data_IF_344308196013
#
_entry.id   IF_344308196013
#
_cell.length_a   1.000
_cell.length_b   1.000
_cell.length_c   1.000
_cell.angle_alpha   90.00
_cell.angle_beta   90.00
_cell.angle_gamma   90.00
#
_symmetry.space_group_name_H-M   'P 1'
#
loop_
_entity.id
_entity.type
_entity.pdbx_description
1 polymer ?
#
# COMPACT_ATOMS: atom_id res chain seq x y z
N UNK A 1 8.44 25.06 -20.94
CA UNK A 1 7.76 24.31 -21.97
C UNK A 1 6.83 24.54 -22.69
N UNK A 2 6.67 25.21 -23.67
CA UNK A 2 5.68 25.65 -24.52
C UNK A 2 4.21 24.37 -24.76
N UNK A 3 3.29 24.27 -24.77
CA UNK A 3 2.61 23.22 -25.21
C UNK A 3 2.97 22.86 -26.90
N UNK A 4 3.69 23.74 -27.43
CA UNK A 4 4.25 23.01 -28.92
C UNK A 4 5.19 22.27 -28.85
N UNK A 5 6.27 22.75 -27.83
CA UNK A 5 7.68 21.63 -27.52
C UNK A 5 7.01 20.81 -26.77
N UNK A 6 6.27 20.83 -26.15
CA UNK A 6 5.70 19.16 -25.20
C UNK A 6 5.24 18.49 -26.16
N UNK A 7 4.37 18.96 -26.90
CA UNK A 7 3.94 17.89 -28.25
C UNK A 7 5.14 17.55 -29.05
N UNK A 8 5.77 18.00 -29.55
CA UNK A 8 7.30 17.61 -30.14
C UNK A 8 8.14 16.63 -29.24
N UNK A 9 8.49 16.84 -27.95
CA UNK A 9 9.05 16.05 -27.21
C UNK A 9 8.27 14.70 -27.17
N UNK A 10 6.98 14.69 -26.80
CA UNK A 10 6.25 13.20 -26.50
C UNK A 10 5.95 12.72 -28.02
N UNK A 11 6.12 13.65 -29.35
CA UNK A 11 5.71 12.74 -30.26
C UNK A 11 7.06 11.68 -30.25
N UNK A 12 8.37 12.49 -30.62
CA UNK A 12 9.89 11.76 -30.43
C UNK A 12 9.87 10.96 -29.61
N UNK A 13 8.90 10.95 -28.42
CA UNK A 13 9.38 9.96 -26.92
C UNK A 13 8.74 8.46 -27.51
N UNK A 14 7.60 8.64 -27.90
CA UNK A 14 6.62 7.67 -28.39
C UNK A 14 7.32 7.25 -29.35
N UNK A 15 7.32 7.78 -30.39
CA UNK A 15 8.35 7.20 -31.82
C UNK A 15 9.09 6.41 -31.93
N UNK A 16 9.81 6.49 -31.15
CA UNK A 16 11.41 5.99 -30.96
C UNK A 16 11.23 4.88 -30.02
N UNK A 17 10.08 3.98 -29.65
CA UNK A 17 9.70 3.01 -28.28
C UNK A 17 9.47 1.96 -29.16
N UNK A 18 9.41 1.04 -29.52
CA UNK A 18 9.40 -0.24 -30.59
C UNK A 18 7.65 -0.59 -29.99
N UNK A 19 7.69 -0.55 -28.44
CA UNK A 19 6.74 -0.75 -27.84
C UNK A 19 5.16 -1.05 -28.42
N UNK A 20 5.19 0.32 -29.26
CA UNK A 20 4.24 1.28 -29.74
C UNK A 20 4.05 1.03 -31.27
N UNK A 21 2.69 0.53 -31.69
CA UNK A 21 2.54 0.39 -33.02
C UNK A 21 1.83 1.53 -33.26
N UNK A 22 1.91 1.87 -34.61
CA UNK A 22 1.46 3.67 -35.22
C UNK A 22 0.03 3.67 -35.19
N UNK A 23 -0.82 2.87 -34.44
CA UNK A 23 -2.06 3.19 -34.00
C UNK A 23 -2.17 3.23 -32.66
N UNK A 24 -1.26 3.05 -31.68
CA UNK A 24 -1.49 3.26 -30.44
C UNK A 24 -0.72 4.95 -29.97
N UNK A 25 0.35 4.65 -30.84
CA UNK A 25 0.91 5.94 -30.89
C UNK A 25 -0.41 7.14 -31.56
N UNK A 26 -1.11 6.97 -32.57
CA UNK A 26 -2.12 7.89 -32.86
C UNK A 26 -2.89 8.25 -31.82
N UNK A 27 -3.72 6.78 -31.17
CA UNK A 27 -4.20 7.32 -30.17
C UNK A 27 -3.99 7.98 -28.73
N UNK A 28 -2.73 7.90 -28.24
CA UNK A 28 -2.39 8.29 -27.26
C UNK A 28 -1.71 9.98 -27.69
N UNK A 29 -1.57 10.02 -29.05
CA UNK A 29 -1.26 11.73 -29.55
C UNK A 29 -2.58 12.42 -29.25
N UNK A 30 -3.91 11.53 -30.01
CA UNK A 30 -5.11 11.90 -29.89
C UNK A 30 -5.72 12.21 -28.42
N UNK A 31 -5.51 11.37 -27.24
CA UNK A 31 -6.14 11.27 -26.13
C UNK A 31 -5.59 12.78 -25.38
N UNK A 32 -4.42 13.19 -25.54
CA UNK A 32 -3.39 14.09 -25.19
C UNK A 32 -3.82 15.38 -25.46
N UNK A 33 -3.79 15.68 -26.78
CA UNK A 33 -4.39 17.22 -27.52
C UNK A 33 -5.37 17.39 -27.39
N UNK A 34 -6.69 16.21 -27.83
CA UNK A 34 -7.62 16.60 -27.97
C UNK A 34 -9.05 16.65 -27.26
N UNK A 35 -8.67 17.95 -25.87
CA UNK A 35 -9.01 18.73 -24.86
C UNK A 35 -9.60 19.68 -25.41
N UNK A 36 -10.10 19.77 -27.11
CA UNK A 36 -11.40 20.96 -27.29
C UNK A 36 -12.27 19.96 -28.48
N UNK A 37 -13.13 18.99 -27.79
CA UNK A 37 -14.56 18.90 -28.11
C UNK A 37 -15.47 18.90 -26.53
N UNK A 38 -15.68 20.27 -26.12
CA UNK A 38 -16.55 20.51 -25.43
C UNK A 38 -17.06 21.89 -26.44
N UNK A 39 -17.73 21.76 -27.47
CA UNK A 39 -18.07 22.60 -28.28
C UNK A 39 -19.30 22.15 -29.39
N UNK A 40 -20.69 21.23 -28.55
CA UNK A 40 -22.07 21.14 -29.39
C UNK A 40 -22.99 20.73 -28.90
N UNK A 41 -23.76 22.08 -29.19
CA UNK A 41 -25.15 22.64 -29.33
C UNK A 41 -25.84 21.36 -29.50
N UNK A 42 -26.76 20.82 -28.89
CA UNK A 42 -28.29 20.88 -28.61
C UNK A 42 -28.69 20.37 -30.22
N UNK A 43 -28.85 18.75 -29.84
CA UNK A 43 -29.87 18.53 -30.92
C UNK A 43 -30.57 16.96 -30.44
N UNK A 44 -32.07 17.23 -29.91
CA UNK A 44 -32.50 16.60 -28.88
C UNK A 44 -32.60 15.33 -29.35
N UNK A 45 -32.34 14.79 -27.94
CA UNK A 45 -32.47 12.74 -27.50
C UNK A 45 -33.56 12.72 -26.57
N UNK A 46 -34.90 12.70 -27.10
CA UNK A 46 -35.93 12.66 -26.25
C UNK A 46 -36.15 11.23 -25.32
N UNK A 47 -35.31 11.04 -24.68
CA UNK A 47 -36.20 9.72 -24.25
C UNK A 47 -35.36 9.48 -22.17
N UNK A 48 -35.43 9.89 -21.76
CA UNK A 48 -34.83 9.65 -20.61
C UNK A 48 -36.15 9.26 -19.31
N UNK A 49 -37.81 8.98 -19.58
CA UNK A 49 -38.53 9.13 -18.60
C UNK A 49 -38.94 7.78 -18.42
N UNK A 50 -38.75 6.84 -19.82
CA UNK A 50 -39.26 5.54 -19.86
C UNK A 50 -38.10 4.37 -19.03
N UNK A 51 -36.81 4.22 -19.21
CA UNK A 51 -35.53 3.60 -18.78
C UNK A 51 -35.60 4.01 -17.31
N UNK A 52 -35.95 5.19 -16.64
CA UNK A 52 -36.42 4.96 -14.97
C UNK A 52 -37.10 4.46 -14.40
N UNK A 53 -38.56 4.92 -15.40
CA UNK A 53 -40.06 3.69 -15.09
C UNK A 53 -39.59 2.14 -15.26
N UNK A 54 -38.58 1.61 -15.76
CA UNK A 54 -38.03 0.08 -15.86
C UNK A 54 -36.71 0.10 -14.97
N UNK A 55 -36.23 0.82 -14.60
CA UNK A 55 -35.38 0.72 -13.49
C UNK A 55 -36.08 0.87 -12.05
N UNK A 56 -37.00 1.94 -12.27
CA UNK A 56 -37.89 1.85 -10.57
C UNK A 56 -39.14 0.43 -10.72
N UNK A 57 -39.52 0.13 -11.82
CA UNK A 57 -40.13 -1.48 -11.54
C UNK A 57 -39.47 -3.07 -11.36
N UNK A 58 -38.34 -2.79 -11.71
CA UNK A 58 -37.16 -3.98 -11.41
C UNK A 58 -37.01 -3.96 -9.71
N UNK A 59 -36.77 -2.85 -8.79
CA UNK A 59 -36.48 -2.33 -7.80
C UNK A 59 -37.85 -3.14 -6.94
N UNK A 60 -39.07 -3.41 -7.02
CA UNK A 60 -40.64 -3.70 -6.96
C UNK A 60 -40.21 -4.80 -6.57
N UNK A 61 -39.69 -6.07 -7.55
CA UNK A 61 -39.33 -7.34 -7.82
C UNK A 61 -38.10 -7.57 -6.99
N UNK A 62 -37.27 -7.36 -6.38
CA UNK A 62 -36.25 -8.03 -5.68
C UNK A 62 -36.70 -8.80 -4.59
N UNK A 63 -36.61 -9.54 -4.31
CA UNK A 63 -36.86 -10.26 -3.26
C UNK A 63 -36.51 -10.09 -2.10
N UNK A 64 -37.15 -9.89 -0.38
CA UNK A 64 -36.66 -9.33 0.27
C UNK A 64 -35.49 -9.86 1.06
N UNK A 65 -34.08 -9.86 0.28
CA UNK A 65 -32.86 -10.09 1.26
C UNK A 65 -33.19 -9.46 2.70
N UNK A 66 -33.19 -9.13 4.15
CA UNK A 66 -33.15 -8.90 5.24
C UNK A 66 -31.72 -7.94 5.56
N UNK A 67 -31.73 -6.93 4.36
CA UNK A 67 -30.75 -5.66 4.79
C UNK A 67 -31.28 -5.17 5.67
N UNK A 68 -32.00 -4.99 6.49
CA UNK A 68 -32.20 -4.37 7.43
C UNK A 68 -30.86 -3.70 8.28
N UNK A 69 -30.93 -2.86 7.38
CA UNK A 69 -30.46 -1.36 8.21
C UNK A 69 -30.67 -0.73 9.13
N UNK A 70 -30.85 -1.03 10.19
CA UNK A 70 -30.49 -1.11 11.61
C UNK A 70 -29.59 0.03 11.93
N UNK A 71 -30.24 1.94 12.01
CA UNK A 71 -29.92 2.63 12.52
C UNK A 71 -29.51 2.80 13.93
N UNK A 72 -28.17 3.22 14.41
CA UNK A 72 -28.03 3.44 16.11
C UNK A 72 -28.02 2.06 16.84
N UNK A 73 -27.86 1.91 17.58
CA UNK A 73 -27.39 1.18 18.98
C UNK A 73 -26.05 1.18 19.27
N UNK A 74 -25.77 2.21 20.58
CA UNK A 74 -24.57 1.95 21.17
C UNK A 74 -24.52 0.53 21.74
N UNK A 75 -24.28 -0.37 21.47
CA UNK A 75 -23.31 -1.39 21.77
C UNK A 75 -21.87 -1.54 22.33
N UNK A 76 -22.36 -1.05 23.49
CA UNK A 76 -21.36 -1.57 24.24
C UNK A 76 -20.81 -3.33 23.60
N UNK A 77 -19.67 -3.53 23.43
CA UNK A 77 -19.34 -4.75 23.19
C UNK A 77 -19.62 -5.92 24.33
N UNK A 78 -19.97 -7.05 24.16
CA UNK A 78 -19.67 -8.21 25.30
C UNK A 78 -18.40 -7.95 25.35
N UNK A 79 -17.98 -8.09 26.87
CA UNK A 79 -16.35 -8.18 27.25
C UNK A 79 -16.21 -9.75 26.90
N UNK A 80 -15.85 -9.56 25.42
CA UNK A 80 -15.58 -11.18 25.11
C UNK A 80 -14.40 -11.33 25.89
N UNK A 81 -14.38 -12.25 27.09
CA UNK A 81 -13.16 -12.97 27.49
C UNK A 81 -12.63 -14.21 26.54
N UNK A 82 -11.74 -12.87 25.36
CA UNK A 82 -10.67 -13.30 24.29
C UNK A 82 -9.55 -13.66 25.78
N UNK A 83 -9.57 -14.99 25.55
CA UNK A 83 -8.41 -15.34 26.27
C UNK A 83 -7.35 -14.81 26.21
N UNK A 84 -6.28 -13.99 27.37
CA UNK A 84 -5.43 -13.18 27.67
C UNK A 84 -4.43 -14.45 27.14
N UNK A 85 -4.37 -14.68 25.71
CA UNK A 85 -3.20 -15.71 25.76
C UNK A 85 -2.09 -14.54 25.53
N UNK A 86 -1.40 -14.83 26.34
CA UNK A 86 0.25 -14.70 26.88
C UNK A 86 0.66 -14.69 25.18
N UNK A 87 -0.12 -12.71 24.78
CA UNK A 87 1.10 -12.59 24.29
C UNK A 87 2.05 -12.01 25.03
N UNK A 88 3.31 -12.44 25.30
CA UNK A 88 4.33 -11.70 26.34
C UNK A 88 4.02 -9.74 26.21
N UNK A 89 3.96 -9.28 27.51
CA UNK A 89 3.30 -8.07 27.30
C UNK A 89 4.50 -7.01 27.44
N UNK A 90 4.87 -7.07 26.05
CA UNK A 90 5.97 -6.46 25.67
C UNK A 90 5.38 -4.46 25.12
N UNK A 91 5.93 -4.20 26.62
CA UNK A 91 6.00 -2.52 27.16
C UNK A 91 6.05 -1.62 25.40
N UNK A 92 5.16 -0.62 25.46
CA UNK A 92 5.44 0.18 24.50
C UNK A 92 6.85 0.86 24.57
N UNK A 93 7.11 0.98 25.61
CA UNK A 93 8.51 1.53 26.01
C UNK A 93 9.74 0.90 25.67
N UNK A 94 9.91 -0.56 25.54
CA UNK A 94 10.54 -1.48 24.68
C UNK A 94 10.30 -1.23 23.24
N UNK A 95 8.97 -1.64 22.54
CA UNK A 95 9.00 -1.42 21.17
C UNK A 95 9.87 -0.10 20.90
N UNK A 96 9.31 1.24 21.18
CA UNK A 96 9.69 2.62 21.03
C UNK A 96 11.09 2.39 21.11
N UNK A 97 11.86 2.33 22.21
CA UNK A 97 13.51 2.23 22.19
C UNK A 97 13.81 1.24 21.22
N UNK A 98 13.65 0.16 20.74
CA UNK A 98 14.09 -0.86 19.66
C UNK A 98 13.56 0.21 18.52
N UNK A 99 12.59 0.76 17.87
CA UNK A 99 12.40 1.14 16.95
C UNK A 99 13.54 2.54 16.89
N UNK A 100 13.48 3.42 17.66
CA UNK A 100 14.89 4.03 17.72
C UNK A 100 16.16 3.40 17.24
N UNK A 101 16.30 2.69 18.05
CA UNK A 101 17.65 2.16 17.75
C UNK A 101 18.01 1.13 16.32
N UNK A 102 16.67 1.31 15.87
CA UNK A 102 16.79 0.51 14.09
C UNK A 102 16.33 1.51 13.73
N UNK A 103 16.06 3.42 13.66
CA UNK A 103 16.02 4.17 12.95
C UNK A 103 17.62 4.20 13.38
N UNK A 104 18.79 4.21 13.99
CA UNK A 104 19.93 5.32 14.22
C UNK A 104 20.59 4.48 13.34
N UNK A 105 20.45 3.19 13.36
CA UNK A 105 21.37 2.26 12.62
C UNK A 105 21.16 1.73 11.26
N UNK A 106 19.91 2.24 10.91
CA UNK A 106 19.22 1.97 9.45
C UNK A 106 20.27 2.96 8.68
N UNK A 107 20.91 2.50 7.61
CA UNK A 107 21.25 3.42 6.42
C UNK A 107 21.56 3.03 5.10
N UNK A 108 20.55 3.67 4.10
CA UNK A 108 20.28 3.52 3.12
C UNK A 108 21.83 2.56 2.14
N UNK A 109 22.57 3.30 2.26
CA UNK A 109 24.23 2.25 1.93
C UNK A 109 24.32 1.44 2.69
N UNK A 110 23.61 0.98 3.74
CA UNK A 110 24.19 -0.66 4.25
C UNK A 110 24.32 -1.46 2.91
N UNK A 111 25.35 -2.87 3.39
CA UNK A 111 24.84 -3.99 2.67
C UNK A 111 24.32 -5.05 3.69
N UNK A 112 24.04 -5.77 2.56
CA UNK A 112 23.28 -7.31 3.22
C UNK A 112 23.77 -7.95 4.55
N UNK A 113 25.17 -8.07 4.61
CA UNK A 113 25.76 -8.84 4.92
C UNK A 113 25.98 -7.44 6.82
N UNK A 114 25.98 -6.35 6.25
CA UNK A 114 25.93 -5.24 7.55
C UNK A 114 24.45 -5.24 8.23
N UNK A 115 22.98 -5.44 7.00
CA UNK A 115 22.38 -5.51 7.64
C UNK A 115 21.75 -6.63 8.66
N UNK A 116 22.38 -7.95 7.76
CA UNK A 116 22.61 -9.11 8.92
C UNK A 116 23.59 -9.33 10.12
N UNK A 117 24.50 -8.50 10.29
CA UNK A 117 25.05 -8.23 11.61
C UNK A 117 24.40 -7.12 12.13
N UNK A 118 23.29 -6.62 12.32
CA UNK A 118 23.09 -5.14 12.75
C UNK A 118 21.42 -6.11 13.22
N UNK A 119 20.85 -6.51 12.81
CA UNK A 119 19.45 -6.67 12.74
C UNK A 119 19.08 -7.91 13.15
N UNK A 120 20.34 -9.20 12.88
CA UNK A 120 20.04 -10.53 12.75
C UNK A 120 19.85 -11.19 11.24
N UNK A 121 19.83 -12.77 11.57
CA UNK A 121 19.09 -12.93 9.85
C UNK A 121 17.53 -12.48 9.47
N UNK A 122 17.16 -12.96 8.62
CA UNK A 122 15.85 -11.95 8.05
C UNK A 122 14.69 -13.10 8.36
N UNK A 123 13.91 -12.81 8.53
CA UNK A 123 12.78 -13.34 9.34
C UNK A 123 11.70 -13.95 7.61
N UNK A 124 11.74 -13.26 6.83
CA UNK A 124 11.29 -13.84 5.78
C UNK A 124 12.24 -13.31 4.65
N UNK A 125 12.93 -13.97 3.48
CA UNK A 125 13.38 -13.63 2.71
C UNK A 125 12.26 -13.68 0.49
N UNK A 126 12.35 -13.24 0.14
CA UNK A 126 11.43 -13.37 -0.90
C UNK A 126 11.70 -12.09 -2.16
N UNK A 127 11.58 -12.44 -3.30
CA UNK A 127 11.46 -11.86 -4.71
C UNK A 127 10.09 -11.16 -4.45
N UNK A 128 10.55 -9.71 -4.85
CA UNK A 128 9.46 -8.46 -4.96
C UNK A 128 9.47 -7.61 -6.44
N UNK A 129 8.42 -7.04 -6.95
CA UNK A 129 8.62 -5.95 -7.87
C UNK A 129 8.51 -4.53 -7.56
N UNK A 130 9.47 -3.50 -7.84
CA UNK A 130 8.45 -2.41 -7.78
C UNK A 130 7.59 -1.96 -8.72
N UNK A 131 7.01 -0.89 -8.39
CA UNK A 131 5.65 -0.32 -9.31
C UNK A 131 6.07 -0.16 -10.61
N UNK A 132 7.29 -0.19 -10.75
CA UNK A 132 8.34 -0.11 -12.58
C UNK A 132 8.21 -1.40 -12.98
N UNK A 133 8.03 -2.50 -11.99
CA UNK A 133 8.02 -4.01 -12.72
C UNK A 133 9.80 -4.44 -12.44
N UNK A 134 10.30 -3.80 -11.92
CA UNK A 134 11.60 -4.39 -11.75
C UNK A 134 11.90 -5.09 -10.76
N UNK A 135 12.63 -6.18 -10.48
CA UNK A 135 12.80 -7.05 -9.52
C UNK A 135 13.72 -6.80 -8.23
N UNK A 136 13.08 -6.77 -7.65
CA UNK A 136 13.77 -6.37 -5.68
C UNK A 136 13.96 -7.87 -5.43
N UNK A 137 15.10 -7.74 -4.21
CA UNK A 137 15.06 -8.94 -3.17
C UNK A 137 14.50 -8.33 -1.62
N UNK A 138 13.15 -8.66 -1.34
CA UNK A 138 12.77 -8.18 -0.15
C UNK A 138 13.31 -8.67 1.31
N UNK A 139 13.87 -8.17 2.41
CA UNK A 139 14.14 -8.75 3.47
C UNK A 139 13.03 -8.53 4.82
N UNK A 140 12.53 -9.18 5.50
CA UNK A 140 11.79 -8.72 6.26
C UNK A 140 12.31 -9.29 8.12
N UNK A 141 12.45 -8.27 9.00
CA UNK A 141 12.78 -8.53 9.88
C UNK A 141 11.83 -8.77 10.63
N UNK A 142 11.16 -9.49 11.54
CA UNK A 142 9.92 -9.31 12.31
C UNK A 142 10.53 -9.53 14.43
N UNK A 143 10.38 -8.28 14.81
CA UNK A 143 11.08 -8.24 16.32
C UNK A 143 9.96 -8.54 17.36
N UNK A 144 9.92 -8.61 18.64
CA UNK A 144 8.86 -9.26 19.40
C UNK A 144 7.99 -10.08 19.03
N UNK A 145 8.12 -10.70 18.19
CA UNK A 145 7.29 -11.82 17.78
C UNK A 145 6.71 -12.52 18.69
N UNK A 146 5.19 -13.16 17.92
CA UNK A 146 4.96 -14.09 19.65
C UNK A 146 5.10 -15.52 18.54
N UNK A 147 5.74 -16.81 19.94
CA UNK A 147 5.83 -17.92 19.08
C UNK A 147 4.54 -18.75 18.38
N UNK A 148 3.59 -18.65 18.55
CA UNK A 148 2.53 -18.56 18.04
C UNK A 148 1.82 -17.69 16.94
N UNK A 149 2.18 -16.51 16.84
CA UNK A 149 2.08 -15.95 15.74
C UNK A 149 2.08 -16.34 14.21
N UNK A 150 0.62 -16.74 13.76
CA UNK A 150 1.08 -16.91 12.33
C UNK A 150 1.00 -16.00 11.53
N UNK A 151 2.30 -15.08 11.06
CA UNK A 151 2.45 -14.32 9.92
C UNK A 151 1.48 -14.63 8.84
N UNK A 152 0.93 -13.13 8.53
CA UNK A 152 -0.07 -13.56 7.46
C UNK A 152 0.27 -13.67 6.43
N UNK A 153 0.67 -14.99 5.80
CA UNK A 153 1.35 -15.75 4.76
C UNK A 153 1.33 -15.05 3.38
N UNK A 154 -0.03 -14.88 3.57
CA UNK A 154 -1.39 -14.41 2.36
C UNK A 154 -0.93 -12.83 1.76
N UNK A 155 -0.21 -12.21 2.50
CA UNK A 155 0.20 -10.90 2.24
C UNK A 155 0.83 -10.65 1.28
N UNK A 156 0.56 -10.05 0.24
CA UNK A 156 1.79 -9.87 -0.67
C UNK A 156 3.21 -9.24 -0.41
N UNK A 157 4.25 -9.57 -1.13
CA UNK A 157 5.31 -9.43 -0.33
C UNK A 157 5.63 -8.07 -0.52
N UNK A 158 6.72 -7.52 0.67
CA UNK A 158 6.69 -6.23 0.54
C UNK A 158 6.02 -5.41 1.39
N UNK A 159 4.51 -5.70 1.68
CA UNK A 159 3.21 -5.23 2.05
C UNK A 159 3.52 -5.22 3.83
N UNK A 160 3.15 -4.59 4.32
CA UNK A 160 3.37 -4.38 6.32
C UNK A 160 2.14 -5.16 6.51
N UNK A 161 2.21 -5.95 7.91
CA UNK A 161 1.03 -6.89 8.32
C UNK A 161 0.80 -6.15 9.21
N UNK A 162 -0.01 -4.74 9.22
CA UNK A 162 -0.94 -4.09 10.06
C UNK A 162 -1.57 -4.73 10.91
N UNK A 163 -2.24 -5.95 10.62
CA UNK A 163 -2.95 -6.82 11.51
C UNK A 163 -2.06 -7.40 12.39
N UNK A 164 -0.96 -8.17 12.09
CA UNK A 164 -0.25 -8.62 13.37
C UNK A 164 -0.15 -7.66 13.90
N UNK A 165 0.94 -6.17 13.46
CA UNK A 165 1.05 -5.03 14.75
C UNK A 165 -0.03 -4.80 15.21
N UNK A 166 -1.13 -4.27 14.82
CA UNK A 166 -2.49 -3.97 15.82
C UNK A 166 -2.75 -5.04 16.87
N UNK A 167 -2.84 -6.60 16.40
CA UNK A 167 -3.09 -7.33 17.34
C UNK A 167 -1.95 -7.75 18.35
N UNK A 168 -0.66 -7.32 18.56
CA UNK A 168 0.50 -7.13 18.86
C UNK A 168 1.16 -8.58 18.63
N UNK A 169 0.89 -9.54 17.49
CA UNK A 169 1.83 -10.56 17.67
C UNK A 169 2.49 -10.19 17.39
N UNK A 170 3.01 -9.29 16.40
CA UNK A 170 4.60 -8.58 16.32
C UNK A 170 4.88 -6.98 16.89
N UNK A 171 5.80 -6.90 17.29
CA UNK A 171 6.13 -5.63 17.81
C UNK A 171 6.70 -4.65 16.49
N UNK A 172 7.48 -5.04 15.89
CA UNK A 172 8.11 -4.19 15.41
C UNK A 172 8.12 -4.81 14.00
N UNK A 173 7.82 -4.07 12.85
CA UNK A 173 8.48 -4.92 11.26
C UNK A 173 9.50 -4.22 10.44
N UNK A 174 10.80 -4.36 10.56
CA UNK A 174 11.50 -4.03 9.15
C UNK A 174 11.74 -4.54 7.72
N UNK A 175 10.88 -3.76 6.26
CA UNK A 175 11.56 -4.52 5.09
C UNK A 175 12.21 -3.57 4.89
N UNK A 176 13.14 -4.18 4.28
CA UNK A 176 14.48 -3.75 2.98
C UNK A 176 14.13 -4.60 1.68
N UNK A 177 14.27 -3.81 0.98
CA UNK A 177 14.19 -3.92 -0.65
C UNK A 177 15.05 -3.11 -1.33
N UNK A 178 16.03 -4.73 -1.67
CA UNK A 178 17.24 -4.50 -2.42
C UNK A 178 17.09 -4.87 -3.99
N UNK A 179 17.88 -3.66 -4.75
CA UNK A 179 17.87 -3.86 -6.00
C UNK A 179 18.88 -5.45 -6.83
N UNK A 180 19.50 -5.36 -7.79
CA UNK A 180 20.14 -6.55 -8.70
C UNK A 180 21.60 -5.71 -8.18
N UNK A 181 21.82 -4.25 -8.03
CA UNK A 181 23.12 -3.87 -7.24
C UNK A 181 23.22 -4.13 -5.95
N UNK A 182 22.29 -4.66 -5.02
CA UNK A 182 22.30 -5.30 -3.43
C UNK A 182 22.38 -3.55 -3.09
N UNK A 183 21.74 -2.50 -3.60
CA UNK A 183 21.49 -1.40 -2.70
C UNK A 183 20.21 -1.36 -2.41
N UNK A 184 19.96 -1.09 -0.67
CA UNK A 184 18.35 -0.50 -0.82
C UNK A 184 17.82 0.57 -1.36
N UNK A 185 17.02 0.18 -1.94
CA UNK A 185 15.86 0.78 -2.83
C UNK A 185 14.84 1.87 -1.91
N UNK A 186 14.05 0.75 -1.02
CA UNK A 186 12.83 1.11 -0.39
C UNK A 186 13.60 0.84 1.20
N UNK A 187 13.05 1.37 2.53
CA UNK A 187 12.98 0.65 3.68
C UNK A 187 12.07 0.99 4.22
N UNK A 188 11.12 0.26 4.89
CA UNK A 188 9.84 0.36 6.04
C UNK A 188 10.08 0.15 7.25
N UNK A 189 10.28 0.89 8.43
CA UNK A 189 9.65 0.55 9.79
C UNK A 189 8.56 0.72 10.06
N UNK A 190 7.93 -0.42 10.84
CA UNK A 190 6.46 -0.36 10.65
C UNK A 190 6.37 -0.76 12.56
N UNK A 191 5.91 0.01 13.38
CA UNK A 191 5.74 -0.50 14.76
C UNK A 191 4.60 -0.04 15.55
N UNK A 192 4.18 -0.97 16.52
CA UNK A 192 2.76 -0.67 17.18
C UNK A 192 3.23 0.56 18.96
N UNK A 193 1.88 0.96 19.09
CA UNK A 193 2.34 2.30 19.83
C UNK A 193 1.13 2.79 20.87
N UNK A 194 1.12 2.61 21.83
CA UNK A 194 -0.26 3.41 22.63
C UNK A 194 -1.21 2.55 23.04
N UNK A 195 -1.66 2.81 23.73
CA UNK A 195 -3.15 2.22 24.52
C UNK A 195 -3.94 1.67 23.24
N UNK A 196 -4.02 2.38 22.36
CA UNK A 196 -4.88 2.36 21.13
C UNK A 196 -4.06 1.13 19.82
N UNK A 197 -3.09 0.90 20.11
CA UNK A 197 -2.50 -0.14 19.19
C UNK A 197 -2.28 0.93 18.14
N UNK A 198 -1.82 1.98 17.84
CA UNK A 198 -1.56 2.73 16.68
C UNK A 198 -0.41 2.47 16.53
N UNK A 199 -0.46 1.85 14.65
CA UNK A 199 0.89 1.48 13.84
C UNK A 199 1.47 2.73 13.26
N UNK A 200 2.65 2.73 13.36
CA UNK A 200 3.52 3.82 13.10
C UNK A 200 4.40 3.27 12.32
N UNK A 201 4.44 3.91 10.94
CA UNK A 201 5.22 3.62 9.53
C UNK A 201 5.79 4.21 9.23
N UNK A 202 7.50 4.29 9.14
CA UNK A 202 8.29 5.13 9.07
C UNK A 202 8.72 4.41 7.63
N UNK A 203 8.57 5.23 6.31
CA UNK A 203 9.17 5.18 5.14
C UNK A 203 10.62 5.98 4.72
N UNK A 204 11.86 5.06 4.56
CA UNK A 204 13.01 5.70 4.37
C UNK A 204 13.18 5.83 3.02
N UNK A 205 14.13 7.02 2.26
CA UNK A 205 13.94 7.48 1.08
C UNK A 205 15.47 7.36 0.98
N UNK A 206 15.99 6.85 -0.42
CA UNK A 206 17.34 7.20 -0.72
C UNK A 206 18.31 8.49 -0.47
N UNK A 207 17.38 9.30 -0.83
CA UNK A 207 17.98 11.00 0.12
C UNK A 207 18.15 10.84 0.57
N UNK A 208 17.60 9.99 1.82
CA UNK A 208 17.88 9.72 3.80
C UNK A 208 16.35 10.64 4.51
N UNK A 209 15.68 10.75 3.44
CA UNK A 209 14.55 11.89 3.95
C UNK A 209 13.96 10.29 4.70
N UNK A 210 12.47 10.50 5.61
CA UNK A 210 11.71 10.17 6.22
C UNK A 210 10.25 10.53 6.16
N UNK A 211 9.51 9.28 5.56
CA UNK A 211 7.96 10.02 5.92
C UNK A 211 7.25 8.96 6.67
N UNK A 212 6.52 9.58 7.72
CA UNK A 212 5.84 9.12 8.49
C UNK A 212 4.04 8.84 8.30
N UNK A 213 3.69 7.81 8.50
CA UNK A 213 1.78 7.42 8.65
C UNK A 213 1.68 6.85 10.14
N UNK A 214 0.70 7.52 10.38
CA UNK A 214 -0.23 6.48 11.47
C UNK A 214 -1.27 6.01 10.93
N UNK A 215 -1.79 4.60 11.48
CA UNK A 215 -2.75 3.54 10.93
C UNK A 215 -3.41 3.17 11.95
#
# INVERSE_FOLDING_TARGET
MNKKEFRKYLHHYISDNPVFTKKEEQKILKSIFNDSIHDKRNRGFRYPAAIIMVCLLFLLFLPESDYVFHLHHTLKAPASNHSRLQSADISDKLILEKAEQIKRKLSMKMTKEEAEKEFGKPTIKEKVQNPEGEPLEGWTYQFFKAENSKGNSNLPSGDIDVGNLKERHIGIELSLNWNEDAEIQIATLAYVQGKENKVIINFFKKDGSVQTIEQ
#
